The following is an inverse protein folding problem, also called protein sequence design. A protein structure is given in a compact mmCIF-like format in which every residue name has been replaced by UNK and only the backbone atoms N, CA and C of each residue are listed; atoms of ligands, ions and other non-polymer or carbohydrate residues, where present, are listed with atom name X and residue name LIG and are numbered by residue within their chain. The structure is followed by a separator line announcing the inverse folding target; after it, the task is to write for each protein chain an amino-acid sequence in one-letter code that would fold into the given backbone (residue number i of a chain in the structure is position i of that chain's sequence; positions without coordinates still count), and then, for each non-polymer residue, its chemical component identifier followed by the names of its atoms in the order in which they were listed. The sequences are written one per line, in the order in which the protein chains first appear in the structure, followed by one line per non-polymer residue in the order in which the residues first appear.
data_IF_885603545202
#
_entry.id   IF_885603545202
#
_cell.length_a   1.000
_cell.length_b   1.000
_cell.length_c   1.000
_cell.angle_alpha   90.00
_cell.angle_beta   90.00
_cell.angle_gamma   90.00
#
_symmetry.space_group_name_H-M   'P 1'
#
loop_
_entity.id
_entity.type
_entity.pdbx_description
1 polymer ?
#
# COMPACT_ATOMS: atom_id res chain seq x y z
N UNK A 1 13.60 9.45 -29.10
CA UNK A 1 13.88 8.99 -27.75
C UNK A 1 13.79 7.74 -27.38
N UNK A 2 14.54 6.31 -26.64
CA UNK A 2 14.37 4.95 -26.54
C UNK A 2 13.34 4.75 -25.39
N UNK A 3 12.07 4.68 -26.29
CA UNK A 3 10.89 4.49 -25.25
C UNK A 3 11.05 3.35 -24.18
N UNK A 4 10.91 4.04 -22.54
CA UNK A 4 10.80 2.59 -21.81
C UNK A 4 10.09 1.38 -22.01
N UNK A 5 10.33 0.57 -22.16
CA UNK A 5 9.28 -1.29 -22.22
C UNK A 5 8.19 -0.70 -20.69
N UNK A 6 7.09 -0.94 -20.53
CA UNK A 6 6.13 -1.00 -19.74
C UNK A 6 6.73 -1.93 -18.47
N UNK A 7 7.41 -3.24 -19.27
CA UNK A 7 7.93 -4.28 -18.12
C UNK A 7 9.18 -3.54 -17.48
N UNK A 8 9.75 -2.84 -17.47
CA UNK A 8 11.50 -2.23 -17.24
C UNK A 8 10.63 -0.64 -16.41
N UNK A 9 9.10 -0.28 -16.56
CA UNK A 9 8.66 0.39 -15.70
C UNK A 9 8.21 -0.47 -14.24
N UNK A 10 7.41 -1.65 -14.35
CA UNK A 10 7.70 -2.55 -13.43
C UNK A 10 8.59 -2.94 -12.38
N UNK A 11 9.44 -3.13 -13.24
CA UNK A 11 11.00 -3.69 -12.87
C UNK A 11 11.50 -2.73 -11.78
N UNK A 12 11.84 -1.57 -12.47
CA UNK A 12 12.35 0.10 -11.72
C UNK A 12 11.58 0.25 -10.44
N UNK A 13 10.18 -0.27 -10.88
CA UNK A 13 9.11 0.05 -9.34
C UNK A 13 9.34 -0.91 -8.32
N UNK A 14 9.89 -1.81 -8.96
CA UNK A 14 9.92 -3.39 -8.14
C UNK A 14 11.08 -2.78 -7.14
N UNK A 15 12.11 -2.99 -7.80
CA UNK A 15 13.48 -2.35 -7.73
C UNK A 15 13.52 -1.25 -6.40
N UNK A 16 12.60 -0.55 -6.60
CA UNK A 16 12.42 1.29 -6.08
C UNK A 16 11.75 0.72 -4.46
N UNK A 17 10.95 -0.22 -4.72
CA UNK A 17 9.97 -1.09 -3.97
C UNK A 17 10.64 -1.84 -2.55
N UNK A 18 11.92 -2.47 -3.38
CA UNK A 18 12.51 -3.63 -2.38
C UNK A 18 13.26 -2.68 -2.32
N UNK A 19 14.45 -1.99 -2.44
CA UNK A 19 15.96 -1.40 -2.63
C UNK A 19 15.53 -0.68 -1.11
N UNK A 20 14.38 0.12 -0.77
CA UNK A 20 14.72 0.80 -0.01
C UNK A 20 14.79 -0.11 1.61
N UNK A 21 14.17 -1.58 1.10
CA UNK A 21 14.11 -2.78 2.34
C UNK A 21 15.53 -2.61 2.59
N UNK A 22 16.42 -2.78 1.95
CA UNK A 22 17.75 -2.91 2.24
C UNK A 22 18.52 -2.26 2.53
N UNK A 23 18.55 -0.64 2.58
CA UNK A 23 19.05 0.39 3.58
C UNK A 23 18.26 0.47 4.62
N UNK A 24 17.53 -0.35 5.64
CA UNK A 24 16.93 -0.43 7.28
C UNK A 24 17.33 -1.19 8.05
N UNK A 25 18.10 -2.66 6.97
CA UNK A 25 17.66 -3.80 7.85
C UNK A 25 19.01 -3.76 8.34
N UNK A 26 19.10 -4.10 9.76
CA UNK A 26 20.47 -4.10 11.06
C UNK A 26 21.03 -5.68 10.20
N UNK A 27 21.96 -5.92 9.94
CA UNK A 27 22.17 -7.46 9.16
C UNK A 27 22.32 -8.54 10.34
N UNK A 28 21.55 -9.74 9.64
CA UNK A 28 20.83 -11.15 10.73
C UNK A 28 22.03 -11.32 11.09
N UNK A 29 22.43 -11.76 12.20
CA UNK A 29 23.04 -12.22 13.14
C UNK A 29 23.44 -13.78 13.02
N UNK A 30 24.09 -14.62 12.57
CA UNK A 30 23.98 -15.74 12.32
C UNK A 30 23.44 -16.69 13.53
N UNK A 31 21.96 -17.85 13.56
CA UNK A 31 21.53 -18.30 14.43
C UNK A 31 19.89 -18.49 14.11
N UNK A 32 19.50 -17.75 13.55
CA UNK A 32 18.01 -17.82 13.90
C UNK A 32 16.84 -19.29 13.59
N UNK A 33 16.61 -19.59 14.49
CA UNK A 33 15.44 -20.67 15.06
C UNK A 33 13.92 -20.73 13.78
N UNK A 34 12.99 -21.52 13.47
CA UNK A 34 12.18 -21.00 12.90
C UNK A 34 11.18 -20.53 13.94
N UNK A 35 11.03 -20.42 15.29
CA UNK A 35 10.24 -19.29 15.71
C UNK A 35 10.23 -17.53 15.60
N UNK A 36 11.52 -17.58 15.24
CA UNK A 36 12.24 -16.12 14.41
C UNK A 36 11.65 -15.84 13.57
N UNK A 37 11.29 -16.50 12.40
CA UNK A 37 11.07 -16.17 11.48
C UNK A 37 9.35 -16.17 11.21
N UNK A 38 8.71 -16.59 12.32
CA UNK A 38 7.39 -16.64 13.03
C UNK A 38 7.09 -15.05 13.51
N UNK A 39 8.05 -14.83 14.14
CA UNK A 39 8.29 -13.66 15.38
C UNK A 39 8.71 -12.43 13.83
N UNK A 40 9.33 -12.43 12.86
CA UNK A 40 9.32 -11.54 11.46
C UNK A 40 8.02 -11.62 10.81
N UNK A 41 7.43 -12.88 10.54
CA UNK A 41 6.08 -12.38 10.01
C UNK A 41 5.00 -11.54 11.19
N UNK A 42 5.18 -11.65 12.51
CA UNK A 42 4.35 -10.78 13.29
C UNK A 42 5.10 -9.74 13.50
N UNK A 43 6.56 -9.27 13.30
CA UNK A 43 7.00 -8.07 13.33
C UNK A 43 7.16 -7.20 12.00
N UNK A 44 6.57 -7.41 10.97
CA UNK A 44 6.09 -6.18 10.20
C UNK A 44 5.41 -5.00 10.79
N UNK A 45 4.80 -4.96 12.11
CA UNK A 45 4.44 -3.96 13.14
C UNK A 45 5.96 -3.13 13.68
N UNK A 46 7.18 -3.29 13.34
CA UNK A 46 8.27 -2.59 13.43
C UNK A 46 8.18 -1.20 13.06
N UNK A 47 7.69 -1.20 11.99
CA UNK A 47 7.22 0.38 11.42
C UNK A 47 6.86 1.14 12.83
N UNK A 48 7.71 2.16 13.36
CA UNK A 48 7.05 3.16 14.22
C UNK A 48 5.61 3.43 13.55
N UNK A 49 4.98 3.39 14.88
CA UNK A 49 3.44 4.39 14.78
C UNK A 49 3.37 5.28 14.49
N UNK A 50 4.08 6.18 14.93
CA UNK A 50 4.24 8.02 14.63
C UNK A 50 4.35 8.18 13.32
N UNK A 51 4.83 7.33 12.20
CA UNK A 51 5.14 7.52 11.16
C UNK A 51 4.29 7.37 9.92
N UNK A 52 3.25 6.60 10.00
CA UNK A 52 2.12 6.43 9.23
C UNK A 52 1.05 6.80 8.71
N UNK A 53 1.96 8.54 8.43
CA UNK A 53 0.81 9.15 7.61
C UNK A 53 -0.70 8.74 6.65
N UNK A 54 -2.00 9.72 7.48
CA UNK A 54 -3.08 8.95 6.21
C UNK A 54 -3.00 8.76 5.08
N UNK A 55 -3.28 7.86 4.00
CA UNK A 55 -2.82 7.61 2.67
C UNK A 55 -2.61 6.36 1.99
N UNK A 56 -3.08 6.46 0.30
CA UNK A 56 -2.59 4.85 0.12
C UNK A 56 -1.35 5.13 -0.41
N UNK A 57 -0.70 3.92 -0.44
CA UNK A 57 0.32 3.49 -1.30
C UNK A 57 0.37 1.99 -1.89
N UNK A 58 0.86 1.64 -2.52
CA UNK A 58 1.26 0.85 -3.12
C UNK A 58 1.78 -0.81 -2.68
N UNK A 59 3.23 -0.13 -1.72
CA UNK A 59 3.49 -1.01 -0.14
C UNK A 59 3.48 -0.47 0.72
N UNK A 60 3.03 -1.90 1.84
CA UNK A 60 3.66 -1.15 3.66
C UNK A 60 4.77 -0.35 3.90
N UNK A 61 5.70 -0.85 3.37
CA UNK A 61 7.16 -0.64 3.55
C UNK A 61 7.69 0.78 3.19
N UNK A 62 7.05 0.99 1.96
CA UNK A 62 7.95 1.87 1.07
C UNK A 62 6.32 2.99 0.69
N UNK A 63 7.27 4.31 0.34
CA UNK A 63 5.93 5.41 0.15
C UNK A 63 6.15 5.52 -1.19
N UNK A 64 6.83 5.17 -2.24
CA UNK A 64 6.39 5.44 -3.88
C UNK A 64 5.25 5.01 -3.98
N UNK A 65 5.10 5.24 -5.12
CA UNK A 65 3.48 5.15 -5.66
C UNK A 65 3.36 5.08 -6.88
N UNK A 66 2.69 4.26 -7.76
CA UNK A 66 2.53 5.11 -9.05
C UNK A 66 2.60 6.00 -9.27
N UNK A 67 1.65 7.25 -8.10
CA UNK A 67 1.53 8.57 -8.43
C UNK A 67 3.10 9.35 -8.71
N UNK A 68 3.79 8.47 -8.15
CA UNK A 68 5.46 9.31 -7.88
C UNK A 68 6.28 8.73 -9.41
N UNK A 69 5.79 7.81 -9.78
CA UNK A 69 6.18 7.59 -11.22
C UNK A 69 5.86 8.17 -12.39
N UNK A 70 4.67 8.45 -12.12
CA UNK A 70 3.86 9.87 -12.86
C UNK A 70 3.93 10.95 -12.91
N UNK A 71 5.04 11.59 -12.39
CA UNK A 71 5.33 13.08 -11.94
C UNK A 71 6.88 12.99 -12.37
N UNK A 72 7.76 11.97 -12.88
CA UNK A 72 8.90 12.32 -13.50
C UNK A 72 8.94 12.64 -14.72
N UNK A 73 8.00 12.27 -16.08
CA UNK A 73 8.19 12.96 -17.26
C UNK A 73 6.11 13.29 -17.87
N UNK A 74 5.77 13.14 -18.50
CA UNK A 74 5.31 13.24 -20.03
C UNK A 74 4.47 11.65 -19.96
N UNK A 75 5.94 10.71 -20.25
CA UNK A 75 5.99 9.61 -20.79
C UNK A 75 5.64 8.26 -19.95
N UNK A 76 6.55 8.82 -18.85
CA UNK A 76 6.15 7.89 -17.79
C UNK A 76 5.11 8.00 -17.00
N UNK A 77 4.24 9.52 -17.46
CA UNK A 77 2.77 9.51 -16.55
C UNK A 77 2.10 8.61 -17.58
N UNK A 78 2.21 8.48 -19.18
CA UNK A 78 1.41 7.36 -20.10
C UNK A 78 1.63 6.26 -19.54
N UNK A 79 2.58 5.57 -19.64
CA UNK A 79 3.16 4.93 -19.13
C UNK A 79 2.69 3.86 -18.02
N UNK A 80 2.95 4.86 -17.00
CA UNK A 80 2.38 4.38 -15.74
C UNK A 80 0.79 3.89 -15.28
N UNK A 81 -0.11 5.19 -16.31
CA UNK A 81 -1.69 5.07 -16.45
C UNK A 81 -1.93 4.00 -16.98
N UNK A 82 -1.14 3.48 -17.94
CA UNK A 82 -1.46 2.32 -18.80
C UNK A 82 -1.14 1.32 -18.50
N UNK A 83 -0.64 0.96 -17.04
CA UNK A 83 -0.11 -0.53 -16.43
C UNK A 83 -0.84 -0.11 -14.96
N UNK A 84 -1.80 -1.45 -15.31
CA UNK A 84 -2.85 -1.29 -14.60
C UNK A 84 -2.20 -2.13 -12.97
N UNK A 85 -1.65 -2.85 -13.10
CA UNK A 85 -0.36 -3.80 -12.13
C UNK A 85 -0.22 -2.79 -11.25
N UNK A 86 0.75 -1.45 -11.35
CA UNK A 86 0.71 -0.90 -10.68
C UNK A 86 0.05 -0.55 -10.21
N UNK A 87 -1.34 -0.26 -10.14
CA UNK A 87 -2.78 0.02 -8.93
C UNK A 87 -3.22 -1.03 -8.28
N UNK A 88 -2.71 -2.31 -8.68
CA UNK A 88 -3.60 -3.56 -7.99
C UNK A 88 -3.06 -3.51 -6.83
N UNK A 89 -2.14 -3.25 -6.34
CA UNK A 89 -1.92 -3.72 -4.90
C UNK A 89 -2.35 -1.90 -3.80
N UNK A 90 -3.23 -1.99 -2.99
CA UNK A 90 -3.76 -0.77 -2.68
C UNK A 90 -3.55 -1.30 -0.91
N UNK A 91 -2.68 -0.63 -0.04
CA UNK A 91 -2.47 -0.03 1.15
C UNK A 91 -3.11 0.98 1.32
N UNK A 92 -4.20 0.84 2.01
CA UNK A 92 -4.80 2.17 3.45
C UNK A 92 -4.09 2.43 4.50
N UNK A 93 -3.57 3.46 4.91
CA UNK A 93 -3.17 3.59 5.94
C UNK A 93 -4.19 5.04 6.54
N UNK A 94 -4.56 4.62 7.74
CA UNK A 94 -5.68 5.41 8.79
C UNK A 94 -6.36 6.38 7.56
N UNK A 95 -7.53 5.87 7.40
CA UNK A 95 -8.65 6.39 6.68
C UNK A 95 -9.28 7.45 6.51
N UNK A 96 -9.26 8.82 5.64
CA UNK A 96 -9.48 10.18 6.30
C UNK A 96 -10.45 10.14 4.69
N UNK A 97 -11.68 11.43 5.11
CA UNK A 97 -12.29 11.58 3.78
C UNK A 97 -12.00 11.72 2.32
N UNK A 98 -10.21 12.52 2.54
CA UNK A 98 -9.58 12.83 1.21
C UNK A 98 -8.80 11.48 0.91
N UNK A 99 -8.80 10.44 1.41
CA UNK A 99 -7.68 9.01 0.73
C UNK A 99 -9.62 8.39 -0.25
N UNK A 100 -10.92 8.98 0.74
CA UNK A 100 -11.79 7.86 -0.53
C UNK A 100 -11.48 8.31 -2.03
N UNK A 101 -11.65 9.26 -2.30
CA UNK A 101 -12.09 9.36 -3.98
C UNK A 101 -10.34 8.81 -4.28
N UNK A 102 -9.22 8.91 -3.59
CA UNK A 102 -7.82 8.71 -4.19
C UNK A 102 -8.23 6.65 -4.38
N UNK A 103 -8.83 6.26 -3.65
CA UNK A 103 -8.97 5.45 -3.13
C UNK A 103 -9.83 4.83 -4.72
N UNK A 104 -10.88 5.27 -4.75
CA UNK A 104 -11.51 5.28 -6.04
C UNK A 104 -10.67 5.30 -7.43
N UNK A 105 -9.98 6.27 -7.39
CA UNK A 105 -8.86 6.28 -8.79
C UNK A 105 -8.00 5.52 -8.42
N UNK A 106 -7.38 4.60 -7.43
CA UNK A 106 -6.83 3.81 -7.75
C UNK A 106 -7.03 1.82 -8.51
N UNK A 107 -8.73 2.38 -7.61
CA UNK A 107 -9.56 0.99 -8.27
C UNK A 107 -10.10 1.45 -9.62
N UNK A 108 -9.40 2.76 -10.08
CA UNK A 108 -10.42 2.94 -11.35
C UNK A 108 -9.09 1.89 -12.50
N UNK A 109 -7.88 2.83 -12.04
CA UNK A 109 -6.67 2.14 -12.84
C UNK A 109 -6.09 0.62 -12.78
N UNK A 110 -6.68 0.17 -11.26
CA UNK A 110 -6.12 -1.13 -11.31
C UNK A 110 -7.23 -2.24 -12.34
N UNK A 111 -8.27 -1.36 -13.10
CA UNK A 111 -8.89 -2.19 -14.64
C UNK A 111 -9.27 -3.46 -14.32
N UNK A 112 -9.19 -4.20 -14.50
CA UNK A 112 -9.93 -5.96 -14.06
C UNK A 112 -8.57 -6.67 -13.28
N UNK A 113 -7.43 -6.39 -13.10
CA UNK A 113 -6.83 -7.08 -12.29
C UNK A 113 -7.25 -7.21 -11.27
N UNK A 114 -6.70 -8.55 -10.56
CA UNK A 114 -6.84 -8.97 -9.29
C UNK A 114 -6.54 -7.77 -8.13
N UNK A 115 -6.71 -7.91 -7.15
CA UNK A 115 -6.43 -6.77 -6.06
C UNK A 115 -6.35 -7.36 -4.50
N UNK A 116 -4.84 -6.81 -4.39
CA UNK A 116 -4.49 -6.96 -2.93
C UNK A 116 -4.67 -5.80 -2.20
N UNK A 117 -5.68 -5.77 -1.03
CA UNK A 117 -6.30 -5.21 -0.48
C UNK A 117 -5.45 -4.84 1.36
N UNK A 118 -5.08 -4.01 1.89
CA UNK A 118 -4.58 -4.15 3.24
C UNK A 118 -4.81 -2.71 3.35
N UNK A 119 -5.93 -3.43 4.85
CA UNK A 119 -6.67 -1.61 5.54
C UNK A 119 -5.97 -1.72 6.96
N UNK A 120 -4.94 -0.52 7.44
CA UNK A 120 -4.59 -0.73 8.58
C UNK A 120 -4.97 0.62 9.21
N UNK A 121 -5.54 0.44 10.31
CA UNK A 121 -6.12 1.38 11.33
C UNK A 121 -5.18 1.25 12.36
N UNK A 122 -4.76 2.24 12.65
CA UNK A 122 -3.88 3.05 14.47
C UNK A 122 -4.68 3.66 15.01
N UNK A 123 -6.04 3.96 15.16
CA UNK A 123 -6.42 4.95 15.91
C UNK A 123 -6.04 6.87 15.63
N UNK A 124 -5.28 6.70 14.65
CA UNK A 124 -5.38 7.69 14.12
C UNK A 124 -6.54 8.83 13.93
N UNK A 125 -6.66 8.72 13.04
CA UNK A 125 -7.67 9.25 12.14
C UNK A 125 -9.33 9.04 12.58
N UNK A 126 -9.25 7.22 12.50
CA UNK A 126 -10.54 6.72 13.09
C UNK A 126 -10.87 7.38 14.48
N UNK A 127 -10.63 7.60 15.60
CA UNK A 127 -11.02 8.40 16.53
C UNK A 127 -11.58 9.51 16.36
N UNK A 128 -11.96 10.19 15.06
CA UNK A 128 -13.03 11.17 14.52
C UNK A 128 -14.07 10.44 13.80
N UNK A 129 -15.31 11.15 14.19
CA UNK A 129 -16.48 9.90 13.37
C UNK A 129 -16.10 10.62 12.07
N UNK A 130 -15.33 11.68 11.20
CA UNK A 130 -15.20 11.28 9.85
C UNK A 130 -14.46 10.41 8.83
N UNK A 131 -12.82 10.37 10.04
CA UNK A 131 -12.15 9.36 9.63
C UNK A 131 -12.63 7.95 9.54
N UNK A 132 -13.54 7.18 10.74
CA UNK A 132 -13.80 5.93 10.54
C UNK A 132 -14.98 6.04 9.80
N UNK A 133 -15.77 6.77 9.20
CA UNK A 133 -16.59 6.77 7.99
C UNK A 133 -16.18 6.61 6.64
N UNK A 134 -14.83 7.22 6.59
CA UNK A 134 -14.17 7.01 5.42
C UNK A 134 -13.47 5.77 4.77
N UNK A 135 -13.31 5.39 6.26
CA UNK A 135 -12.29 3.64 5.99
C UNK A 135 -13.65 2.67 5.68
N UNK A 136 -14.98 2.64 6.41
CA UNK A 136 -16.01 2.40 6.45
C UNK A 136 -16.87 2.35 4.52
N UNK A 137 -16.75 3.66 4.10
CA UNK A 137 -16.91 4.18 2.54
C UNK A 137 -15.87 3.08 1.81
N UNK A 138 -14.86 3.03 2.31
CA UNK A 138 -13.13 2.28 1.43
C UNK A 138 -13.91 0.77 1.44
N UNK A 139 -14.25 0.55 2.72
CA UNK A 139 -14.60 -0.85 2.87
C UNK A 139 -15.95 -1.32 1.89
N UNK A 140 -16.92 -0.42 1.99
CA UNK A 140 -17.84 -0.77 0.97
C UNK A 140 -17.67 -0.65 -0.37
N UNK A 141 -17.23 0.34 -0.91
CA UNK A 141 -16.25 0.24 -2.24
C UNK A 141 -15.80 -0.65 -2.45
N UNK A 142 -14.81 -1.18 -1.94
CA UNK A 142 -14.07 -2.30 -1.71
C UNK A 142 -14.94 -3.70 -2.24
N UNK A 143 -15.70 -4.22 -1.16
CA UNK A 143 -16.96 -4.73 -1.24
C UNK A 143 -17.39 -4.95 -2.42
N UNK A 144 -17.96 -3.91 -2.92
CA UNK A 144 -18.27 -3.48 -4.74
C UNK A 144 -17.34 -4.46 -5.67
N UNK A 145 -16.54 -4.64 -5.51
CA UNK A 145 -14.93 -5.19 -6.68
C UNK A 145 -14.36 -6.39 -5.91
N UNK A 146 -15.54 -7.49 -5.17
CA UNK A 146 -14.97 -8.82 -4.07
C UNK A 146 -14.59 -9.58 -5.28
N UNK A 147 -15.28 -10.01 -6.13
CA UNK A 147 -14.66 -10.76 -7.73
C UNK A 147 -13.66 -10.45 -7.97
N UNK A 148 -12.60 -9.30 -7.61
CA UNK A 148 -11.53 -9.34 -8.07
C UNK A 148 -10.37 -9.42 -7.24
N UNK A 149 -11.28 -9.87 -5.93
CA UNK A 149 -10.05 -10.10 -4.51
C UNK A 149 -8.83 -10.90 -4.62
N UNK A 150 -7.32 -10.60 -4.86
CA UNK A 150 -6.66 -11.81 -4.41
C UNK A 150 -6.59 -11.77 -2.85
N UNK A 151 -6.39 -11.04 -1.92
CA UNK A 151 -6.22 -11.02 -1.28
C UNK A 151 -6.54 -9.57 -0.39
N UNK A 152 -7.37 -9.86 0.95
CA UNK A 152 -8.21 -8.52 1.43
C UNK A 152 -7.05 -8.61 3.17
N UNK A 153 -6.60 -7.93 4.09
CA UNK A 153 -5.83 -7.85 5.05
C UNK A 153 -6.52 -6.66 5.65
N UNK A 154 -7.03 -6.76 6.90
CA UNK A 154 -7.56 -5.65 7.86
C UNK A 154 -6.93 -6.19 9.01
N UNK A 155 -6.23 -4.86 9.43
CA UNK A 155 -5.31 -4.29 10.48
C UNK A 155 -5.53 -3.66 11.38
N UNK A 156 -6.53 -3.39 12.63
CA UNK A 156 -6.82 -2.81 13.81
C UNK A 156 -6.18 -2.87 14.86
N UNK A 157 -5.60 -1.77 15.12
CA UNK A 157 -4.87 -1.28 16.63
C UNK A 157 -5.22 -0.67 18.10
N UNK A 158 -6.61 -0.37 17.37
CA UNK A 158 -7.20 0.76 18.24
C UNK A 158 -7.75 0.28 19.67
N UNK A 159 -7.43 -0.87 20.19
CA UNK A 159 -8.22 -1.22 21.11
C UNK A 159 -6.99 -1.25 22.33
N UNK A 160 -5.97 -1.15 22.37
CA UNK A 160 -4.95 -0.56 23.46
C UNK A 160 -5.30 0.25 24.56
N UNK A 161 -6.41 1.27 24.78
CA UNK A 161 -6.68 1.72 26.10
C UNK A 161 -8.47 2.38 26.24
N UNK A 162 -8.70 0.61 27.01
CA UNK A 162 -9.57 0.32 28.21
C UNK A 162 -8.77 -0.31 29.78
#
# INVERSE_FOLDING_TARGET
MDHILPELLLDIFDLAVHSFFDQEQPSPSSGQTGEETALAIFKDDSYPQSQLQPGIIAHKTNPFTPIHLSHVCKDWREMTLAAPELWSSIYVANGSPGTVKLFRHWLHQAGSRPLELVFRDTGVTSNTESGRDAVVEMLRIAAAHSERWKSVETRYEGWKTM
#
